data_IF_607554490637
#
_entry.id   IF_607554490637
#
_cell.length_a   1.000
_cell.length_b   1.000
_cell.length_c   1.000
_cell.angle_alpha   90.00
_cell.angle_beta   90.00
_cell.angle_gamma   90.00
#
_symmetry.space_group_name_H-M   'P 1'
#
loop_
_entity.id
_entity.type
_entity.pdbx_description
1 polymer ?
#
# COMPACT_ATOMS: atom_id res chain seq x y z
N UNK A 1 -13.41 7.51 -23.60
CA UNK A 1 -12.66 6.11 -23.21
C UNK A 1 -10.92 6.39 -23.03
N UNK A 2 -10.27 6.49 -22.10
CA UNK A 2 -8.67 6.84 -21.85
C UNK A 2 -8.67 4.74 -21.27
N UNK A 3 -7.29 5.16 -22.76
CA UNK A 3 -6.57 3.85 -22.13
C UNK A 3 -5.74 3.67 -21.24
N UNK A 4 -5.85 2.57 -20.47
CA UNK A 4 -5.12 2.05 -19.53
C UNK A 4 -3.15 2.85 -19.67
N UNK A 5 -3.37 3.57 -20.33
CA UNK A 5 -2.01 4.43 -20.43
C UNK A 5 -2.14 5.81 -20.27
N UNK A 6 -3.01 6.34 -20.17
CA UNK A 6 -3.54 7.84 -19.98
C UNK A 6 -5.05 8.24 -19.52
N UNK A 7 -4.72 9.36 -18.38
CA UNK A 7 -5.97 9.31 -17.73
C UNK A 7 -5.77 11.27 -17.82
N UNK A 8 -7.09 11.77 -17.37
CA UNK A 8 -7.26 13.30 -17.34
C UNK A 8 -7.17 13.71 -15.71
N UNK A 9 -5.97 14.63 -15.60
CA UNK A 9 -5.88 14.67 -14.34
C UNK A 9 -5.99 16.50 -14.24
N UNK A 10 -6.79 17.57 -13.77
CA UNK A 10 -6.83 18.87 -13.62
C UNK A 10 -7.21 19.38 -15.34
N UNK A 11 -7.86 18.77 -15.87
CA UNK A 11 -8.04 19.19 -17.34
C UNK A 11 -7.29 18.59 -18.16
N UNK A 12 -6.24 18.44 -17.58
CA UNK A 12 -4.85 17.82 -18.89
C UNK A 12 -4.90 16.03 -19.10
N UNK A 13 -4.76 15.63 -20.12
CA UNK A 13 -4.51 14.49 -20.27
C UNK A 13 -2.64 14.07 -20.25
N UNK A 14 -2.65 13.56 -19.26
CA UNK A 14 -1.25 12.87 -19.12
C UNK A 14 -1.27 11.23 -19.10
N UNK A 15 -0.13 10.88 -19.69
CA UNK A 15 0.28 9.28 -19.46
C UNK A 15 0.15 8.62 -17.67
N UNK A 16 -0.60 8.21 -17.46
CA UNK A 16 -1.16 7.54 -16.25
C UNK A 16 -2.29 6.37 -16.33
N UNK A 17 -2.43 5.86 -15.32
CA UNK A 17 -4.19 5.25 -15.43
C UNK A 17 -4.36 5.88 -13.70
N UNK A 18 -4.25 6.98 -12.96
CA UNK A 18 -4.83 7.56 -11.79
C UNK A 18 -3.91 9.00 -11.55
N UNK A 19 -4.40 9.88 -10.90
CA UNK A 19 -4.08 10.86 -10.49
C UNK A 19 -4.02 11.06 -9.07
N UNK A 20 -2.76 12.02 -9.01
CA UNK A 20 -2.32 12.30 -7.58
C UNK A 20 -2.50 13.90 -7.43
N UNK A 21 -3.22 14.78 -7.44
CA UNK A 21 -3.44 16.56 -7.67
C UNK A 21 -3.58 16.40 -8.99
N UNK A 22 -2.60 17.30 -9.62
CA UNK A 22 -2.04 17.64 -11.00
C UNK A 22 -1.58 16.51 -12.04
N UNK A 23 -0.61 15.70 -11.33
CA UNK A 23 0.11 14.62 -11.32
C UNK A 23 -0.61 13.79 -12.30
N UNK A 24 -0.33 13.20 -12.94
CA UNK A 24 -0.36 11.45 -13.16
C UNK A 24 0.34 10.27 -13.19
N UNK A 25 0.35 9.20 -12.87
CA UNK A 25 0.82 8.02 -12.32
C UNK A 25 0.27 6.55 -12.27
N UNK A 26 0.95 5.51 -12.35
CA UNK A 26 0.43 4.31 -13.17
C UNK A 26 0.74 3.61 -11.66
N UNK A 27 -0.80 3.11 -11.56
CA UNK A 27 -0.78 2.25 -10.44
C UNK A 27 -0.19 1.20 -9.98
N UNK A 28 0.49 0.49 -10.84
CA UNK A 28 0.91 -0.88 -10.87
C UNK A 28 2.81 -1.05 -10.19
N UNK A 29 3.52 0.73 -10.46
CA UNK A 29 4.37 1.19 -9.70
C UNK A 29 4.31 1.65 -8.50
N UNK A 30 3.35 2.74 -8.34
CA UNK A 30 3.39 3.93 -7.68
C UNK A 30 2.04 4.04 -6.75
N UNK A 31 2.03 5.20 -5.99
CA UNK A 31 0.60 5.24 -5.75
C UNK A 31 0.23 6.25 -4.68
N UNK A 32 -0.55 7.28 -4.46
CA UNK A 32 -0.51 8.55 -3.80
C UNK A 32 -0.67 8.46 -2.41
N UNK A 33 0.31 9.01 -1.22
CA UNK A 33 0.30 9.26 -0.23
C UNK A 33 0.15 9.98 0.20
N UNK A 34 -0.97 10.89 0.79
CA UNK A 34 -1.15 12.31 1.11
C UNK A 34 -0.98 12.93 0.30
N UNK A 35 -1.31 13.36 -1.25
CA UNK A 35 -0.92 14.17 -2.11
C UNK A 35 0.56 14.02 -2.95
N UNK A 36 1.22 12.93 -2.53
CA UNK A 36 2.83 12.57 -2.74
C UNK A 36 2.50 11.27 -3.34
N UNK A 37 3.27 11.08 -5.02
CA UNK A 37 3.63 9.99 -5.54
C UNK A 37 4.35 9.24 -5.08
N UNK A 38 4.59 8.03 -4.44
CA UNK A 38 5.66 7.40 -4.30
C UNK A 38 5.42 5.84 -4.29
N UNK A 39 6.80 5.21 -4.69
CA UNK A 39 6.64 3.78 -5.12
C UNK A 39 6.32 2.90 -3.78
N UNK A 40 5.07 1.89 -4.59
CA UNK A 40 4.44 1.19 -3.12
C UNK A 40 3.16 1.11 -3.95
N UNK A 41 2.25 0.12 -3.48
CA UNK A 41 0.83 0.24 -3.48
C UNK A 41 -0.57 0.02 -2.22
N UNK A 42 -0.01 0.79 -1.70
CA UNK A 42 -0.70 1.19 -0.28
C UNK A 42 0.23 1.94 0.58
N UNK A 43 -0.39 2.80 1.10
CA UNK A 43 -0.10 4.02 1.91
C UNK A 43 -0.16 3.85 4.12
N UNK A 44 0.80 3.82 4.30
CA UNK A 44 0.68 3.99 5.91
C UNK A 44 0.87 5.44 6.37
N UNK A 45 -0.11 6.50 6.51
CA UNK A 45 -0.10 7.86 6.33
C UNK A 45 0.82 8.35 5.79
N UNK A 46 1.58 9.17 5.53
CA UNK A 46 2.51 9.78 4.57
C UNK A 46 3.47 8.59 3.85
N UNK A 47 3.37 7.58 4.44
CA UNK A 47 4.84 6.96 3.56
C UNK A 47 4.14 5.38 2.41
N UNK A 48 4.77 5.61 1.62
CA UNK A 48 3.94 4.24 0.83
C UNK A 48 4.82 2.81 1.29
N UNK A 49 4.13 1.63 0.51
CA UNK A 49 4.89 0.47 1.04
C UNK A 49 4.45 -0.99 -0.02
N UNK A 50 4.91 -1.77 0.04
CA UNK A 50 4.58 -2.63 -1.04
C UNK A 50 4.19 -3.98 -0.05
N UNK A 51 2.67 -3.98 -0.57
CA UNK A 51 1.77 -5.41 0.65
C UNK A 51 2.25 -6.68 0.16
N UNK A 52 3.38 -6.53 -0.36
CA UNK A 52 3.73 -8.02 -0.53
C UNK A 52 4.94 -8.54 -0.10
N UNK A 53 5.64 -7.24 0.92
CA UNK A 53 6.28 -7.33 1.32
C UNK A 53 6.30 -6.97 3.02
N UNK A 54 5.20 -5.79 3.30
CA UNK A 54 5.08 -4.87 4.52
C UNK A 54 3.64 -5.01 4.46
N UNK A 55 3.26 -4.41 6.06
CA UNK A 55 2.08 -4.29 5.95
C UNK A 55 1.65 -3.44 6.90
N UNK A 56 0.85 -2.43 7.25
CA UNK A 56 0.75 -1.24 8.10
C UNK A 56 0.29 -1.47 9.27
N UNK A 57 0.71 -1.40 10.79
CA UNK A 57 0.17 -1.37 11.65
C UNK A 57 -0.12 -0.42 12.92
N UNK A 58 -0.83 -0.08 13.05
CA UNK A 58 -0.85 1.50 13.88
C UNK A 58 -0.25 2.69 13.54
N UNK A 59 0.22 2.63 11.99
CA UNK A 59 0.81 3.79 11.30
C UNK A 59 2.28 3.50 11.33
N UNK A 60 2.60 2.47 11.51
CA UNK A 60 4.20 1.90 11.17
C UNK A 60 3.80 0.72 10.04
N UNK A 61 5.06 0.84 9.03
CA UNK A 61 4.83 -0.07 8.29
C UNK A 61 5.86 -1.09 8.85
N UNK A 62 5.95 -2.53 8.61
CA UNK A 62 6.36 -3.53 9.27
C UNK A 62 6.47 -4.57 8.07
N UNK A 63 7.25 -5.47 8.69
CA UNK A 63 7.70 -7.05 7.43
C UNK A 63 6.28 -7.68 8.23
N UNK A 64 5.37 -8.34 7.41
CA UNK A 64 4.34 -9.07 7.51
C UNK A 64 3.35 -8.90 6.34
N UNK A 65 2.34 -9.87 6.47
CA UNK A 65 0.53 -9.49 5.75
C UNK A 65 -0.03 -9.40 6.74
N UNK A 66 0.25 -9.47 8.22
CA UNK A 66 -0.77 -9.38 8.65
C UNK A 66 -0.82 -8.29 10.18
N UNK A 67 -1.46 -7.67 11.02
CA UNK A 67 -1.27 -7.10 12.23
C UNK A 67 -1.56 -8.26 13.22
N UNK A 68 -1.24 -8.20 14.48
CA UNK A 68 -1.59 -8.63 15.82
C UNK A 68 -1.19 -7.65 16.52
N UNK A 69 -2.41 -6.82 17.15
CA UNK A 69 -1.65 -5.56 17.94
C UNK A 69 -1.30 -4.76 17.04
N UNK A 70 -0.07 -3.93 17.85
CA UNK A 70 0.92 -3.29 17.11
C UNK A 70 2.40 -3.69 16.47
N UNK A 71 1.98 -5.17 16.06
CA UNK A 71 3.15 -5.84 15.64
C UNK A 71 2.43 -6.48 14.08
N UNK A 72 3.59 -7.16 13.15
CA UNK A 72 3.42 -7.70 12.04
C UNK A 72 3.37 -8.81 12.15
N UNK A 73 3.37 -9.45 11.55
CA UNK A 73 3.37 -11.42 11.17
C UNK A 73 2.94 -11.69 10.01
N UNK A 74 3.86 -13.13 9.74
CA UNK A 74 3.57 -13.79 8.79
C UNK A 74 2.55 -14.65 8.59
N UNK A 75 1.16 -14.54 8.13
CA UNK A 75 0.05 -15.67 8.36
C UNK A 75 0.57 -17.52 7.99
N UNK A 76 1.57 -17.33 7.10
CA UNK A 76 2.18 -18.57 6.66
C UNK A 76 3.17 -19.03 7.82
N UNK A 77 3.29 -18.46 8.91
CA UNK A 77 4.27 -19.34 9.63
C UNK A 77 3.51 -19.09 11.03
N UNK A 78 2.50 -17.91 11.23
CA UNK A 78 1.66 -17.54 12.73
C UNK A 78 0.57 -17.27 12.61
N UNK A 79 -0.57 -17.09 13.75
CA UNK A 79 -1.66 -16.58 13.81
C UNK A 79 -1.47 -15.48 14.88
N UNK A 80 -2.71 -14.80 14.85
CA UNK A 80 -2.76 -13.74 16.14
C UNK A 80 -4.38 -14.54 17.16
N UNK A 81 -4.10 -14.86 18.17
CA UNK A 81 -5.22 -14.98 19.20
C UNK A 81 -4.69 -14.26 20.33
N UNK A 82 -6.25 -13.42 20.61
CA UNK A 82 -6.48 -12.40 21.66
C UNK A 82 -5.04 -11.39 21.67
N UNK A 83 -4.68 -10.84 20.34
CA UNK A 83 -3.18 -9.76 20.36
C UNK A 83 -2.39 -10.37 20.66
N UNK A 84 -2.21 -11.72 20.69
CA UNK A 84 -0.74 -12.65 21.17
C UNK A 84 -0.17 -13.39 19.66
N UNK A 85 0.95 -13.41 18.94
CA UNK A 85 1.32 -13.87 17.98
C UNK A 85 1.54 -15.23 18.88
N UNK A 86 0.97 -16.32 17.75
CA UNK A 86 1.48 -17.70 18.56
C UNK A 86 1.91 -18.70 16.34
N UNK A 87 2.74 -19.51 17.14
CA UNK A 87 3.39 -20.26 16.13
C UNK A 87 1.80 -20.78 15.04
N UNK A 88 2.06 -21.06 13.70
CA UNK A 88 0.81 -21.53 12.80
C UNK A 88 0.99 -22.43 13.42
N UNK A 89 -0.05 -23.22 13.58
CA UNK A 89 -0.15 -24.52 13.01
C UNK A 89 0.20 -25.32 11.63
N UNK A 90 1.11 -25.79 11.31
CA UNK A 90 1.52 -26.48 10.06
C UNK A 90 0.73 -27.41 9.87
#
# INVERSE_FOLDING_TARGET
YYTSTSTCCNGVILAGNACCGSQAYYTSTSTCCLGVIKPGNACCGSQAYYTSTSTCCNGVILAGNACCGSQAYYTSTSTCCLGVIKPGNA
#
